data_IF_303315423208
#
_entry.id   IF_303315423208
#
_cell.length_a   1.000
_cell.length_b   1.000
_cell.length_c   1.000
_cell.angle_alpha   90.00
_cell.angle_beta   90.00
_cell.angle_gamma   90.00
#
_symmetry.space_group_name_H-M   'P 1'
#
loop_
_entity.id
_entity.type
_entity.pdbx_description
1 polymer ?
#
# COMPACT_ATOMS: atom_id res chain seq x y z
N UNK A 1 6.40 27.90 21.84
CA UNK A 1 6.52 27.47 20.42
C UNK A 1 7.59 26.47 20.29
N UNK A 2 6.95 25.40 20.07
CA UNK A 2 7.87 23.85 20.24
C UNK A 2 8.54 23.96 18.71
N UNK A 3 10.47 23.70 19.14
CA UNK A 3 10.93 23.99 18.05
C UNK A 3 10.64 23.05 16.77
N UNK A 4 11.27 23.50 15.65
CA UNK A 4 10.64 22.33 14.15
C UNK A 4 11.65 21.33 14.58
N UNK A 5 12.85 21.15 15.35
CA UNK A 5 13.50 19.78 15.60
C UNK A 5 12.43 18.97 16.69
N UNK A 6 12.33 19.71 17.54
CA UNK A 6 11.20 19.14 18.20
C UNK A 6 9.78 18.00 17.61
N UNK A 7 9.53 19.21 16.64
CA UNK A 7 8.15 18.63 15.79
C UNK A 7 8.79 16.82 15.18
N UNK A 8 9.72 17.26 14.30
CA UNK A 8 10.58 16.39 13.41
C UNK A 8 10.76 15.22 14.36
N UNK A 9 11.48 15.22 15.90
CA UNK A 9 11.71 14.37 16.50
C UNK A 9 10.59 13.13 17.16
N UNK A 10 9.62 13.79 17.24
CA UNK A 10 7.84 13.92 17.52
C UNK A 10 7.57 12.47 16.58
N UNK A 11 7.63 13.57 15.72
CA UNK A 11 7.37 12.79 14.41
C UNK A 11 8.07 11.14 13.86
N UNK A 12 9.06 11.30 14.25
CA UNK A 12 9.85 10.53 14.26
C UNK A 12 9.66 8.70 15.39
N UNK A 13 9.48 9.57 16.64
CA UNK A 13 9.10 8.54 17.48
C UNK A 13 7.79 8.02 17.07
N UNK A 14 7.14 8.52 16.68
CA UNK A 14 5.70 8.08 16.12
C UNK A 14 5.52 7.04 15.26
N UNK A 15 6.72 7.23 14.18
CA UNK A 15 7.00 6.18 13.06
C UNK A 15 7.81 5.03 13.68
N UNK A 16 8.33 5.43 14.71
CA UNK A 16 8.91 3.72 14.96
C UNK A 16 7.96 3.00 16.30
N UNK A 17 7.35 3.78 16.91
CA UNK A 17 6.14 3.12 17.69
C UNK A 17 5.20 2.38 16.93
N UNK A 18 4.55 3.00 15.49
CA UNK A 18 3.58 2.43 14.88
C UNK A 18 4.35 1.22 14.73
N UNK A 19 5.58 1.04 13.59
CA UNK A 19 6.55 -0.15 13.41
C UNK A 19 6.54 -0.86 14.47
N UNK A 20 7.07 -0.58 15.69
CA UNK A 20 6.31 -1.59 16.83
C UNK A 20 5.30 -2.15 16.97
N UNK A 21 4.66 -1.26 17.10
CA UNK A 21 3.08 -1.83 17.27
C UNK A 21 2.38 -2.79 16.09
N UNK A 22 3.18 -2.71 14.77
CA UNK A 22 2.68 -3.30 13.77
C UNK A 22 3.47 -4.65 13.70
N UNK A 23 4.63 -4.58 14.07
CA UNK A 23 5.43 -5.74 14.16
C UNK A 23 5.19 -7.06 15.37
N UNK A 24 4.24 -6.48 16.63
CA UNK A 24 3.82 -6.87 17.79
C UNK A 24 2.68 -7.79 16.97
N UNK A 25 1.70 -6.54 16.39
CA UNK A 25 0.16 -7.39 15.92
C UNK A 25 0.39 -8.43 15.08
N UNK A 26 1.41 -8.29 13.69
CA UNK A 26 2.19 -9.41 13.14
C UNK A 26 2.48 -10.61 13.68
N UNK A 27 3.09 -10.56 14.84
CA UNK A 27 3.97 -11.50 15.78
C UNK A 27 2.59 -12.35 16.23
N UNK A 28 1.74 -11.46 16.48
CA UNK A 28 0.25 -11.71 17.20
C UNK A 28 -0.61 -12.84 16.31
N UNK A 29 -0.82 -12.16 14.78
CA UNK A 29 -1.73 -12.73 13.68
C UNK A 29 -0.47 -14.25 13.27
N UNK A 30 0.65 -14.32 13.40
CA UNK A 30 1.16 -15.49 13.37
C UNK A 30 1.23 -16.15 14.21
N UNK A 31 1.34 -15.82 15.34
CA UNK A 31 0.65 -16.86 16.72
C UNK A 31 -0.59 -17.36 16.70
N UNK A 32 -1.67 -16.29 16.33
CA UNK A 32 -2.97 -17.08 15.84
C UNK A 32 -3.12 -18.01 14.92
N UNK A 33 -2.72 -17.88 13.81
CA UNK A 33 -2.59 -18.82 12.32
C UNK A 33 -1.83 -20.24 12.68
N UNK A 34 -1.03 -20.10 13.69
CA UNK A 34 0.41 -21.51 14.13
C UNK A 34 -0.54 -21.97 14.69
N UNK A 35 -1.63 -21.12 15.84
CA UNK A 35 -2.48 -21.72 17.01
C UNK A 35 -3.68 -22.49 16.01
N UNK A 36 -4.24 -21.75 15.43
CA UNK A 36 -5.35 -22.23 14.47
C UNK A 36 -5.16 -23.80 13.91
N UNK A 37 -4.13 -23.76 13.11
CA UNK A 37 -3.64 -24.79 12.25
C UNK A 37 -3.28 -26.09 12.82
N UNK A 38 -2.74 -26.22 14.05
CA UNK A 38 -1.88 -26.40 15.28
C UNK A 38 -3.63 -27.53 15.72
N UNK A 39 -4.15 -27.03 16.27
CA UNK A 39 -5.59 -26.95 16.33
C UNK A 39 -6.76 -28.01 15.24
N UNK A 40 -6.64 -27.26 14.12
CA UNK A 40 -7.26 -27.93 13.07
C UNK A 40 -6.45 -29.63 12.69
N UNK A 41 -5.27 -30.39 13.37
CA UNK A 41 -4.52 -31.26 13.08
C UNK A 41 -5.32 -31.84 14.05
N UNK A 42 -5.65 -31.48 15.26
CA UNK A 42 -5.57 -32.41 16.39
C UNK A 42 -4.34 -32.82 17.29
N UNK A 43 -4.86 -33.81 17.80
CA UNK A 43 -3.48 -34.77 18.89
C UNK A 43 -2.12 -34.87 17.89
N UNK A 44 -1.27 -34.57 18.01
CA UNK A 44 0.04 -34.25 17.44
C UNK A 44 0.40 -33.00 16.25
N UNK A 45 -0.47 -32.34 15.97
CA UNK A 45 -0.70 -31.18 15.28
C UNK A 45 0.99 -30.19 15.20
N UNK A 46 0.74 -29.77 16.87
CA UNK A 46 1.93 -28.88 16.93
C UNK A 46 3.07 -29.28 16.44
N UNK A 47 3.45 -30.90 16.13
CA UNK A 47 4.81 -31.44 16.20
C UNK A 47 5.03 -31.95 14.56
N UNK A 48 3.83 -32.15 13.92
CA UNK A 48 3.33 -31.99 12.50
C UNK A 48 3.58 -30.61 11.78
N UNK A 49 3.69 -29.48 12.62
CA UNK A 49 3.66 -28.46 12.06
C UNK A 49 5.02 -27.93 12.21
N UNK A 50 5.60 -28.26 13.29
CA UNK A 50 7.05 -28.03 13.36
C UNK A 50 7.83 -28.40 12.47
N UNK A 51 7.76 -29.96 11.98
CA UNK A 51 8.43 -30.27 11.24
C UNK A 51 8.13 -29.66 10.05
N UNK A 52 6.91 -29.28 9.42
CA UNK A 52 6.45 -28.89 8.40
C UNK A 52 7.11 -27.27 8.37
N UNK A 53 6.66 -26.65 8.93
CA UNK A 53 7.61 -25.09 9.26
C UNK A 53 9.26 -25.12 9.11
N UNK A 54 10.10 -26.25 9.89
CA UNK A 54 11.33 -26.80 9.81
C UNK A 54 11.57 -25.62 11.31
N UNK A 55 11.00 -25.58 12.10
CA UNK A 55 10.71 -25.11 13.57
C UNK A 55 11.09 -26.29 14.75
N UNK A 56 11.61 -25.80 15.38
CA UNK A 56 11.31 -26.55 16.70
C UNK A 56 9.73 -26.45 17.46
N UNK A 57 9.74 -27.89 18.30
CA UNK A 57 8.52 -27.90 18.88
C UNK A 57 8.10 -27.01 19.51
N UNK A 58 9.62 -26.23 20.71
CA UNK A 58 9.15 -25.25 21.19
C UNK A 58 9.06 -24.27 20.81
N UNK A 59 9.62 -23.63 19.44
CA UNK A 59 8.84 -22.52 18.82
C UNK A 59 7.08 -22.28 18.75
N UNK A 60 6.84 -23.29 18.01
CA UNK A 60 5.15 -23.46 18.34
C UNK A 60 4.64 -23.43 19.31
N UNK A 61 5.26 -23.53 20.19
CA UNK A 61 4.19 -24.08 22.29
C UNK A 61 4.31 -22.56 22.32
N UNK A 62 5.56 -22.08 22.09
CA UNK A 62 6.06 -20.83 22.18
C UNK A 62 4.48 -19.44 21.43
N UNK A 63 4.38 -20.26 20.46
CA UNK A 63 3.52 -19.43 19.46
C UNK A 63 2.37 -19.78 19.78
N UNK A 64 1.82 -20.37 20.38
CA UNK A 64 0.16 -21.03 21.10
C UNK A 64 0.12 -20.44 22.20
N UNK A 65 1.29 -20.18 23.17
CA UNK A 65 1.07 -19.79 23.93
C UNK A 65 0.89 -18.26 24.18
N UNK A 66 1.35 -17.46 23.09
CA UNK A 66 1.09 -15.98 22.55
C UNK A 66 0.12 -15.63 22.11
N UNK A 67 -0.40 -16.56 21.28
CA UNK A 67 -2.23 -16.68 20.84
C UNK A 67 -2.58 -16.19 21.67
N UNK A 68 -2.67 -17.57 23.04
CA UNK A 68 -3.56 -17.55 23.73
C UNK A 68 -3.81 -16.58 24.71
N UNK A 69 -2.20 -15.63 25.17
CA UNK A 69 -2.50 -14.54 25.88
C UNK A 69 -2.47 -13.34 25.26
N UNK A 70 -2.86 -13.35 24.29
CA UNK A 70 -3.21 -12.22 22.88
C UNK A 70 -4.23 -11.38 23.81
N UNK A 71 -4.84 -10.01 23.60
CA UNK A 71 -5.88 -9.98 23.84
C UNK A 71 -6.73 -10.64 23.17
N UNK A 72 -7.57 -11.08 23.71
CA UNK A 72 -9.07 -11.56 23.58
C UNK A 72 -9.97 -10.91 22.55
N UNK A 73 -9.82 -9.87 22.29
CA UNK A 73 -10.45 -8.88 21.02
C UNK A 73 -10.01 -9.43 19.57
N UNK A 74 -10.60 -10.32 18.91
CA UNK A 74 -10.53 -9.97 17.80
C UNK A 74 -10.55 -8.60 17.32
N UNK A 75 -9.60 -8.26 17.21
CA UNK A 75 -9.39 -6.60 16.47
C UNK A 75 -10.19 -6.22 15.67
N UNK A 76 -11.27 -5.46 15.76
CA UNK A 76 -12.07 -4.84 15.05
C UNK A 76 -10.87 -4.03 14.14
N UNK A 77 -9.89 -5.07 13.24
CA UNK A 77 -9.22 -4.42 12.34
C UNK A 77 -8.98 -4.98 11.42
N UNK A 78 -9.48 -3.81 10.07
CA UNK A 78 -9.35 -4.25 8.87
C UNK A 78 -8.37 -5.52 8.39
N UNK A 79 -8.40 -5.90 7.33
CA UNK A 79 -7.94 -7.00 6.97
C UNK A 79 -6.50 -6.61 6.50
N UNK A 80 -5.18 -7.00 6.47
CA UNK A 80 -4.33 -6.31 6.51
C UNK A 80 -3.92 -5.94 5.15
N UNK A 81 -4.27 -6.22 3.90
CA UNK A 81 -4.68 -6.11 2.66
C UNK A 81 -5.40 -4.72 2.39
N UNK A 82 -6.05 -4.08 3.57
CA UNK A 82 -7.26 -3.67 2.94
C UNK A 82 -6.49 -2.32 2.58
N UNK A 83 -6.38 -1.23 2.33
CA UNK A 83 -5.40 -0.41 1.74
C UNK A 83 -5.00 -0.61 0.36
N UNK A 84 -4.48 -1.87 -0.16
CA UNK A 84 -4.41 -1.78 -1.38
C UNK A 84 -5.52 -2.66 -2.12
N UNK A 85 -6.43 -3.07 -1.50
CA UNK A 85 -7.64 -3.19 -1.63
C UNK A 85 -8.58 -2.36 -2.25
N UNK A 86 -8.22 -1.53 -1.51
CA UNK A 86 -8.89 0.12 -1.43
C UNK A 86 -8.30 1.22 -2.68
N UNK A 87 -7.08 1.39 -3.05
CA UNK A 87 -6.52 1.65 -3.39
C UNK A 87 -6.86 1.03 -5.23
N UNK A 88 -6.76 0.11 -5.30
CA UNK A 88 -7.00 -0.78 -6.79
C UNK A 88 -8.52 -0.75 -6.74
N UNK A 89 -9.38 -0.88 -5.51
CA UNK A 89 -10.85 -0.41 -6.43
C UNK A 89 -11.21 1.50 -6.85
N UNK A 90 -10.24 2.10 -6.44
CA UNK A 90 -10.50 3.36 -7.08
C UNK A 90 -9.75 3.38 -8.51
N UNK A 91 -8.46 2.33 -8.52
CA UNK A 91 -8.35 2.16 -10.30
C UNK A 91 -8.90 1.76 -11.29
N UNK A 92 -10.35 0.92 -10.48
CA UNK A 92 -11.11 0.55 -11.44
C UNK A 92 -12.46 1.62 -12.23
N UNK A 93 -11.97 2.47 -11.43
CA UNK A 93 -13.27 3.97 -12.00
C UNK A 93 -12.10 5.03 -12.84
N UNK A 94 -11.31 4.85 -12.62
CA UNK A 94 -10.17 5.92 -13.46
C UNK A 94 -10.74 5.89 -15.04
N UNK A 95 -10.94 7.12 -15.38
CA UNK A 95 -10.71 8.00 -16.87
C UNK A 95 -9.94 6.54 -17.80
N UNK A 96 -10.54 6.26 -19.16
CA UNK A 96 -9.17 5.22 -19.83
C UNK A 96 -8.73 6.10 -20.51
N UNK A 97 -7.32 6.24 -20.27
CA UNK A 97 -6.11 6.59 -21.25
C UNK A 97 -5.33 5.15 -22.41
N UNK A 98 -4.68 6.16 -23.12
CA UNK A 98 -3.99 5.28 -24.03
C UNK A 98 -2.64 4.77 -23.20
N UNK A 99 -2.07 3.77 -23.51
CA UNK A 99 -1.08 3.07 -23.17
C UNK A 99 0.51 4.32 -23.17
N UNK A 100 -0.01 4.75 -24.12
CA UNK A 100 1.64 5.98 -23.73
C UNK A 100 1.39 6.96 -23.19
N UNK A 101 -0.27 7.15 -22.64
CA UNK A 101 -0.59 8.34 -21.32
C UNK A 101 -0.46 7.93 -20.38
N UNK A 102 -0.57 6.50 -19.93
CA UNK A 102 0.30 5.98 -18.82
C UNK A 102 1.50 5.84 -18.72
N UNK A 103 2.25 5.67 -19.87
CA UNK A 103 3.64 5.74 -19.59
C UNK A 103 4.30 7.04 -19.46
N UNK A 104 3.82 8.26 -20.01
CA UNK A 104 4.47 9.65 -19.55
C UNK A 104 3.74 9.64 -18.38
N UNK A 105 2.51 9.32 -17.55
CA UNK A 105 2.35 9.85 -15.87
C UNK A 105 3.52 8.67 -15.22
N UNK A 106 3.68 7.65 -16.27
CA UNK A 106 4.71 7.05 -14.96
C UNK A 106 5.96 7.53 -15.15
N UNK A 107 6.27 7.98 -16.38
CA UNK A 107 7.30 8.76 -16.40
C UNK A 107 7.65 9.73 -15.25
N UNK A 108 7.09 11.09 -15.63
CA UNK A 108 6.92 12.02 -14.25
C UNK A 108 6.80 12.11 -13.10
N UNK A 109 6.04 10.72 -12.52
CA UNK A 109 5.68 10.53 -11.25
C UNK A 109 7.00 10.69 -10.76
N UNK A 110 7.87 9.30 -11.50
CA UNK A 110 8.97 8.56 -11.18
C UNK A 110 10.27 9.76 -10.98
N UNK A 111 9.79 10.99 -12.03
CA UNK A 111 11.31 12.02 -12.27
C UNK A 111 10.67 12.50 -10.74
N UNK A 112 9.35 13.29 -10.37
CA UNK A 112 9.17 14.00 -9.34
C UNK A 112 9.49 13.74 -8.06
N UNK A 113 9.72 14.25 -6.73
CA UNK A 113 9.80 14.52 -5.50
C UNK A 113 8.71 14.43 -4.89
N UNK A 114 7.40 13.78 -4.54
CA UNK A 114 6.06 13.37 -3.67
C UNK A 114 6.65 14.02 -2.09
N UNK A 115 5.83 15.05 -1.94
CA UNK A 115 6.86 15.35 -0.46
C UNK A 115 5.02 15.20 0.04
N UNK A 116 4.64 15.82 1.26
CA UNK A 116 3.64 15.44 2.20
C UNK A 116 2.43 16.63 1.38
N UNK A 117 2.74 18.07 0.47
CA UNK A 117 1.69 18.82 -0.16
C UNK A 117 1.50 17.83 -0.67
N UNK A 118 1.80 16.92 -1.68
CA UNK A 118 0.85 16.14 -2.85
C UNK A 118 -0.27 15.21 -1.85
N UNK A 119 -0.69 14.84 -0.34
CA UNK A 119 -1.56 14.30 -0.06
C UNK A 119 -2.79 15.44 -0.26
N UNK A 120 -2.74 16.44 -0.38
CA UNK A 120 -3.98 17.42 -0.14
C UNK A 120 -4.67 17.74 -1.25
N UNK A 121 -3.94 18.31 -2.51
CA UNK A 121 -3.95 17.85 -4.17
C UNK A 121 -3.19 17.45 -4.97
N UNK A 122 -2.84 16.19 -5.19
CA UNK A 122 -2.14 14.93 -5.43
C UNK A 122 -2.65 15.11 -7.39
N UNK A 123 -4.04 15.50 -7.58
CA UNK A 123 -4.48 15.45 -9.29
C UNK A 123 -3.80 16.89 -9.55
N UNK A 124 -3.85 17.71 -8.91
CA UNK A 124 -3.51 19.61 -9.61
C UNK A 124 -2.33 19.36 -9.61
N UNK A 125 -1.17 19.12 -8.67
CA UNK A 125 0.11 18.72 -8.68
C UNK A 125 0.40 17.82 -9.87
N UNK A 126 -0.14 16.62 -10.39
CA UNK A 126 -0.17 15.92 -11.03
C UNK A 126 0.10 16.36 -12.60
N UNK A 127 -1.22 17.32 -12.31
CA UNK A 127 -1.65 18.22 -13.83
C UNK A 127 -0.53 18.99 -14.28
N UNK A 128 -0.28 20.23 -12.66
CA UNK A 128 1.12 21.12 -13.02
C UNK A 128 2.80 20.10 -14.40
N UNK A 129 2.89 19.14 -13.11
CA UNK A 129 3.78 18.16 -13.68
C UNK A 129 3.87 18.03 -15.34
N UNK A 130 2.60 17.41 -15.34
CA UNK A 130 2.64 17.04 -17.22
C UNK A 130 2.64 18.43 -17.57
N UNK A 131 1.66 19.66 -17.30
CA UNK A 131 1.87 20.24 -18.28
C UNK A 131 3.48 21.34 -18.21
N UNK A 132 4.18 21.10 -17.23
CA UNK A 132 5.97 21.55 -17.63
C UNK A 132 6.23 20.48 -18.37
N UNK A 133 6.36 19.51 -18.18
CA UNK A 133 6.76 18.42 -19.09
C UNK A 133 6.74 18.51 -20.98
N UNK A 134 8.13 17.99 -21.41
CA UNK A 134 8.25 18.44 -22.74
C UNK A 134 7.64 16.66 -23.09
N UNK A 135 6.26 17.18 -23.26
CA UNK A 135 5.69 15.20 -23.80
C UNK A 135 5.45 15.58 -25.65
N UNK A 136 5.55 14.57 -26.03
CA UNK A 136 4.96 14.22 -27.53
C UNK A 136 3.52 14.57 -27.65
N UNK A 137 2.97 15.39 -28.91
CA UNK A 137 1.95 15.71 -29.37
C UNK A 137 0.85 14.35 -29.33
N UNK A 138 1.65 13.19 -29.61
CA UNK A 138 0.59 11.85 -29.34
C UNK A 138 -0.06 11.55 -27.79
N UNK A 139 1.03 12.27 -27.08
CA UNK A 139 0.45 12.55 -25.65
C UNK A 139 -0.56 13.15 -25.11
N UNK A 140 -0.95 13.69 -25.84
CA UNK A 140 -2.22 14.93 -25.81
C UNK A 140 -2.09 15.56 -24.69
N UNK A 141 -0.81 16.19 -24.12
CA UNK A 141 -0.29 16.53 -22.25
C UNK A 141 -1.51 17.87 -21.89
N UNK A 142 -2.14 18.90 -22.86
CA UNK A 142 -3.45 19.49 -22.28
C UNK A 142 -4.47 18.22 -21.78
N UNK A 143 -5.10 17.72 -22.50
CA UNK A 143 -5.99 17.13 -22.45
C UNK A 143 -5.56 15.44 -21.35
N UNK A 144 -4.56 15.34 -21.15
CA UNK A 144 -3.60 14.55 -19.75
C UNK A 144 -3.67 15.78 -18.40
N UNK A 145 -3.38 16.84 -19.06
CA UNK A 145 -3.43 17.17 -17.56
C UNK A 145 -4.77 17.73 -16.74
N UNK A 146 -5.64 17.65 -17.76
CA UNK A 146 -7.02 17.89 -17.43
C UNK A 146 -7.76 16.82 -16.54
N UNK A 147 -7.01 15.10 -17.39
CA UNK A 147 -7.83 14.25 -16.72
C UNK A 147 -6.92 13.95 -15.65
N UNK A 148 -6.15 14.26 -15.16
CA UNK A 148 -4.85 14.47 -13.74
C UNK A 148 -5.91 15.51 -12.82
N UNK A 149 -6.47 16.53 -13.01
CA UNK A 149 -7.21 17.26 -12.29
C UNK A 149 -8.21 16.21 -12.24
N UNK A 150 -8.97 16.01 -13.03
CA UNK A 150 -10.51 15.74 -12.69
C UNK A 150 -10.45 14.04 -11.47
N UNK A 151 -9.31 13.69 -10.93
CA UNK A 151 -9.11 12.78 -10.45
C UNK A 151 -9.44 13.29 -9.40
N UNK A 152 -10.16 12.25 -8.57
CA UNK A 152 -10.45 12.57 -7.03
C UNK A 152 -8.71 12.22 -6.40
N UNK A 153 -9.00 12.74 -5.15
CA UNK A 153 -7.95 12.86 -4.57
C UNK A 153 -7.08 11.49 -4.03
N UNK A 154 -7.77 10.41 -4.00
CA UNK A 154 -7.96 8.91 -3.61
C UNK A 154 -7.24 8.43 -5.17
N UNK A 155 -7.54 8.68 -6.46
CA UNK A 155 -7.47 8.01 -7.76
C UNK A 155 -6.28 8.88 -7.78
N UNK A 156 -5.68 10.12 -7.79
CA UNK A 156 -4.67 10.49 -7.55
C UNK A 156 -3.60 9.79 -6.94
N UNK A 157 -3.74 9.38 -6.05
CA UNK A 157 -2.47 8.72 -5.25
C UNK A 157 -2.86 7.13 -5.48
N UNK A 158 -3.69 6.55 -5.69
CA UNK A 158 -3.73 5.36 -6.28
C UNK A 158 -2.77 5.22 -7.38
N UNK A 159 -2.92 6.50 -8.85
CA UNK A 159 -2.24 6.32 -10.08
C UNK A 159 -0.81 6.76 -9.15
N UNK A 160 -0.24 7.79 -8.83
CA UNK A 160 1.05 7.43 -8.34
C UNK A 160 1.75 6.49 -7.33
N UNK A 161 1.29 5.86 -6.43
CA UNK A 161 1.48 4.81 -6.11
C UNK A 161 1.73 3.55 -7.00
N UNK A 162 0.55 3.16 -7.89
CA UNK A 162 0.99 2.30 -8.80
C UNK A 162 2.22 3.10 -9.87
N UNK A 163 2.54 4.21 -10.30
CA UNK A 163 3.53 4.72 -10.92
C UNK A 163 4.73 4.46 -10.75
N UNK A 164 4.90 4.21 -9.12
CA UNK A 164 6.05 4.39 -8.45
C UNK A 164 6.20 2.87 -8.52
N UNK A 165 5.74 1.73 -7.94
CA UNK A 165 5.55 0.15 -8.40
C UNK A 165 6.00 -0.05 -9.75
N UNK A 166 5.72 0.89 -10.51
CA UNK A 166 5.98 0.56 -11.96
C UNK A 166 5.01 -1.00 -12.73
N UNK A 167 3.59 -0.93 -11.90
CA UNK A 167 2.86 -1.69 -12.19
C UNK A 167 1.60 -1.00 -13.28
N UNK A 168 2.18 -0.82 -14.06
CA UNK A 168 0.98 0.06 -15.17
C UNK A 168 0.12 -1.20 -15.39
N UNK A 169 0.22 -2.36 -15.37
CA UNK A 169 -0.57 -3.38 -16.18
C UNK A 169 -1.92 -3.10 -15.26
N UNK A 170 -1.77 -2.37 -14.07
CA UNK A 170 -3.38 -2.56 -13.81
C UNK A 170 -4.23 -1.04 -13.70
N UNK A 171 -3.45 -0.60 -14.53
CA UNK A 171 -4.05 1.16 -15.33
C UNK A 171 -4.89 0.72 -16.26
N UNK A 172 -6.42 1.47 -16.44
CA UNK A 172 -7.59 1.13 -17.25
C UNK A 172 -6.77 1.88 -18.36
N UNK A 173 -6.51 0.95 -19.71
CA UNK A 173 -6.27 1.16 -20.97
C UNK A 173 -7.46 1.32 -21.83
N UNK A 174 -7.43 2.52 -22.59
CA UNK A 174 -8.51 2.77 -23.57
C UNK A 174 -7.95 1.84 -25.18
N UNK A 175 -8.25 0.87 -25.50
CA UNK A 175 -7.73 0.06 -26.60
C UNK A 175 -7.85 1.10 -27.83
N UNK A 176 -6.92 0.71 -28.38
CA UNK A 176 -6.47 1.82 -29.80
C UNK A 176 -7.60 1.09 -31.01
N UNK A 177 -8.57 1.82 -31.50
CA UNK A 177 -9.39 1.05 -32.70
C UNK A 177 -8.30 0.82 -33.99
N UNK A 178 -8.45 -0.33 -34.22
CA UNK A 178 -7.72 -0.99 -35.45
C UNK A 178 -7.58 0.18 -36.53
#
# INVERSE_FOLDING_TARGET
MTSELHRRLEAAHARIQRGNDERAAGADDKARAIADEAACRGRGGPKQLADELGVSEKTISQAIARARNAPSSPSRTLPPDTLERLLAAELETLPLLLPVQWEAVAWIVRGTIIDAMWIEQPGEFLAQEVEDAELDEAVQPAALAETCRGLSRVQALAVIDTCQRNDLTVLPVKKQAP
#
